data_IF_332488348436
#
_entry.id   IF_332488348436
#
_cell.length_a   1.000
_cell.length_b   1.000
_cell.length_c   1.000
_cell.angle_alpha   90.00
_cell.angle_beta   90.00
_cell.angle_gamma   90.00
#
_symmetry.space_group_name_H-M   'P 1'
#
loop_
_entity.id
_entity.type
_entity.pdbx_description
1 polymer ?
#
# COMPACT_ATOMS: atom_id res chain seq x y z
N UNK A 1 3.41 2.14 15.24
CA UNK A 1 1.80 2.30 14.17
C UNK A 1 1.19 1.08 13.84
N UNK A 2 -0.02 0.83 13.15
CA UNK A 2 -0.44 -0.53 12.46
C UNK A 2 -0.62 -0.25 11.52
N UNK A 3 -0.59 -1.18 10.36
CA UNK A 3 -1.41 -1.11 9.20
C UNK A 3 -2.47 -1.61 9.11
N UNK A 4 -2.91 -1.06 8.05
CA UNK A 4 -4.47 -1.86 7.20
C UNK A 4 -4.05 -3.03 6.75
N UNK A 5 -4.45 -4.02 6.24
CA UNK A 5 -4.34 -4.82 4.62
C UNK A 5 -5.54 -5.89 4.88
N UNK A 6 -5.58 -5.52 2.97
CA UNK A 6 -6.58 -6.29 2.82
C UNK A 6 -6.50 -6.54 1.26
N UNK A 7 -7.01 -8.03 1.43
CA UNK A 7 -6.29 -8.84 0.14
C UNK A 7 -7.31 -9.38 -0.61
N UNK A 8 -7.23 -9.36 -1.76
CA UNK A 8 -8.43 -9.49 -2.83
C UNK A 8 -7.66 -10.77 -3.96
N UNK A 9 -8.69 -11.92 -3.87
CA UNK A 9 -8.13 -12.99 -4.92
C UNK A 9 -8.93 -13.10 -5.98
N UNK A 10 -8.61 -12.98 -7.07
CA UNK A 10 -9.50 -12.92 -8.36
C UNK A 10 -8.49 -13.48 -9.29
N UNK A 11 -9.36 -14.79 -9.82
CA UNK A 11 -8.78 -15.36 -10.99
C UNK A 11 -7.20 -15.36 -10.78
N UNK A 12 -6.85 -15.95 -9.90
CA UNK A 12 -5.57 -16.41 -9.93
C UNK A 12 -4.72 -15.48 -9.37
N UNK A 13 -4.85 -14.01 -9.60
CA UNK A 13 -4.39 -12.89 -9.09
C UNK A 13 -4.42 -12.95 -7.04
N UNK A 14 -3.66 -12.05 -6.95
CA UNK A 14 -3.62 -11.62 -5.03
C UNK A 14 -3.34 -10.10 -5.79
N UNK A 15 -4.49 -9.45 -4.97
CA UNK A 15 -4.09 -7.82 -4.76
C UNK A 15 -3.68 -7.34 -3.58
N UNK A 16 -2.92 -6.98 -3.08
CA UNK A 16 -3.08 -6.06 -1.51
C UNK A 16 -2.61 -4.82 -2.19
N UNK A 17 -3.80 -4.19 -0.89
CA UNK A 17 -4.34 -3.18 -0.31
C UNK A 17 -3.80 -2.93 0.77
N UNK A 18 -2.45 -1.99 1.00
CA UNK A 18 -2.36 -1.71 2.37
C UNK A 18 -1.87 -0.06 2.53
N UNK A 19 -2.09 0.47 4.11
CA UNK A 19 -1.90 1.71 4.26
C UNK A 19 -1.98 1.81 5.60
N UNK A 20 -1.13 3.16 5.77
CA UNK A 20 -1.08 3.18 7.47
C UNK A 20 -2.06 3.42 8.01
N UNK A 21 -2.53 2.97 9.30
CA UNK A 21 -3.50 3.28 10.00
C UNK A 21 -4.31 4.72 10.46
N UNK A 22 -3.72 5.54 10.45
CA UNK A 22 -4.04 7.01 10.59
C UNK A 22 -4.48 7.56 9.33
N UNK A 23 -4.34 6.74 7.95
CA UNK A 23 -4.71 7.41 6.95
C UNK A 23 -6.02 7.13 6.33
N UNK A 24 -6.53 6.18 6.95
CA UNK A 24 -7.23 5.90 6.56
C UNK A 24 -8.81 6.17 6.42
N UNK A 25 -9.43 6.98 5.00
CA UNK A 25 -10.61 7.81 4.97
C UNK A 25 -10.44 9.11 4.42
N UNK A 26 -9.02 8.96 4.62
CA UNK A 26 -8.32 10.62 4.34
C UNK A 26 -8.41 10.69 2.77
N UNK A 27 -8.30 11.70 2.35
CA UNK A 27 -8.17 12.44 0.64
C UNK A 27 -6.97 13.58 1.14
N UNK A 28 -5.92 13.00 -0.26
CA UNK A 28 -5.28 14.58 -0.38
C UNK A 28 -4.76 14.81 -1.94
N UNK A 29 -4.53 15.90 -1.73
CA UNK A 29 -4.75 16.50 -3.42
C UNK A 29 -3.42 17.49 -3.44
N UNK A 30 -3.30 17.62 -4.72
CA UNK A 30 -2.04 18.06 -4.90
C UNK A 30 -1.77 18.67 -6.57
N UNK A 31 -2.22 19.90 -7.02
CA UNK A 31 -1.75 19.56 -8.26
C UNK A 31 -3.13 19.38 -8.86
N UNK A 32 -2.87 18.34 -9.64
CA UNK A 32 -4.14 17.33 -10.46
C UNK A 32 -4.26 16.05 -9.92
N UNK A 33 -3.24 15.49 -8.71
CA UNK A 33 -2.87 14.45 -8.24
C UNK A 33 -3.95 14.45 -7.34
N UNK A 34 -4.96 13.36 -7.04
CA UNK A 34 -5.50 13.10 -5.88
C UNK A 34 -5.48 11.53 -5.72
N UNK A 35 -4.76 11.65 -3.95
CA UNK A 35 -5.13 10.14 -3.42
C UNK A 35 -6.07 9.97 -2.28
N UNK A 36 -7.06 8.90 -2.78
CA UNK A 36 -8.19 8.82 -2.33
C UNK A 36 -7.72 7.15 -0.94
N UNK A 37 -7.48 7.90 0.28
CA UNK A 37 -7.54 5.88 0.94
C UNK A 37 -8.54 5.69 1.85
N UNK A 38 -9.47 4.88 0.56
CA UNK A 38 -10.67 4.24 0.47
C UNK A 38 -10.58 3.15 1.98
N UNK A 39 -11.62 3.50 2.55
CA UNK A 39 -12.01 2.16 3.54
C UNK A 39 -12.64 0.93 2.86
N UNK A 40 -13.27 1.02 2.09
CA UNK A 40 -13.77 0.13 1.16
C UNK A 40 -12.57 -0.64 0.45
N UNK A 41 -11.65 -0.15 0.36
CA UNK A 41 -10.56 -0.68 -0.84
C UNK A 41 -9.25 -1.10 -0.01
N UNK A 42 -8.77 -0.49 1.63
CA UNK A 42 -7.87 -0.83 2.55
C UNK A 42 -8.13 -1.14 3.58
N UNK A 43 -9.74 -1.02 4.52
CA UNK A 43 -9.90 -1.82 5.50
C UNK A 43 -10.02 -2.70 5.50
N UNK A 44 -8.98 -3.53 6.05
CA UNK A 44 -9.01 -5.01 6.22
C UNK A 44 -8.50 -5.49 7.48
N UNK A 45 -7.79 -6.13 7.91
CA UNK A 45 -6.95 -6.43 9.04
C UNK A 45 -6.06 -5.89 9.20
N UNK A 46 -5.99 -5.40 10.66
CA UNK A 46 -4.99 -4.04 11.50
C UNK A 46 -3.91 -5.73 11.88
N UNK A 47 -2.39 -5.25 11.26
CA UNK A 47 -1.13 -5.85 11.31
C UNK A 47 -0.26 -4.83 11.96
N UNK A 48 0.20 -5.55 12.05
CA UNK A 48 2.06 -5.03 12.34
C UNK A 48 2.60 -4.69 11.59
N UNK A 49 3.45 -3.92 11.04
CA UNK A 49 4.49 -3.39 9.92
C UNK A 49 5.29 -4.57 9.25
N UNK A 50 5.88 -5.25 10.65
CA UNK A 50 6.91 -6.31 10.07
C UNK A 50 5.74 -7.62 9.56
N UNK A 51 4.75 -7.59 9.67
CA UNK A 51 4.01 -8.97 8.82
C UNK A 51 3.67 -8.39 7.31
N UNK A 52 3.99 -6.93 6.82
CA UNK A 52 3.41 -6.86 5.29
C UNK A 52 4.59 -7.79 4.56
N UNK A 53 5.78 -8.14 4.77
CA UNK A 53 6.41 -8.82 3.93
C UNK A 53 5.94 -10.12 3.15
N UNK A 54 4.98 -10.65 4.41
CA UNK A 54 4.36 -12.01 4.12
C UNK A 54 3.40 -12.02 3.13
N UNK A 55 2.69 -10.77 3.16
CA UNK A 55 1.56 -10.30 2.07
C UNK A 55 2.25 -10.12 1.04
N UNK A 56 3.10 -8.93 0.68
CA UNK A 56 3.70 -8.70 -0.40
C UNK A 56 4.46 -10.20 -1.16
N UNK A 57 4.93 -11.02 -0.41
CA UNK A 57 5.52 -11.98 -0.97
C UNK A 57 4.38 -12.78 -1.88
N UNK A 58 3.12 -12.88 -1.43
CA UNK A 58 1.89 -13.60 -1.89
C UNK A 58 1.59 -13.00 -3.44
N UNK A 59 1.75 -11.00 -3.34
CA UNK A 59 1.05 -10.02 -3.91
C UNK A 59 1.10 -10.43 -5.40
N UNK A 60 0.66 -10.58 -6.53
CA UNK A 60 0.83 -10.13 -7.45
C UNK A 60 0.89 -8.77 -7.95
N UNK A 61 0.05 -8.45 -7.49
CA UNK A 61 -0.37 -6.87 -7.26
C UNK A 61 -0.43 -5.86 -5.92
N UNK A 62 -0.02 -4.92 -6.15
CA UNK A 62 -0.08 -4.24 -4.37
C UNK A 62 -0.03 -3.12 -4.57
N UNK A 63 -0.92 -2.33 -4.08
CA UNK A 63 -1.56 -0.70 -3.59
C UNK A 63 -1.09 -0.39 -1.92
N UNK A 64 0.20 0.63 -1.84
CA UNK A 64 0.69 0.36 -0.33
C UNK A 64 0.58 2.33 -0.48
N UNK A 65 -0.05 2.82 0.65
CA UNK A 65 -0.37 4.27 1.17
C UNK A 65 0.09 4.58 2.36
N UNK A 66 1.34 5.67 2.28
CA UNK A 66 1.85 5.73 4.18
C UNK A 66 3.45 5.59 4.24
N UNK A 67 3.83 6.25 5.00
CA UNK A 67 5.15 6.42 5.16
C UNK A 67 5.54 4.86 5.60
N UNK A 68 4.93 4.25 6.54
CA UNK A 68 5.18 2.91 7.53
C UNK A 68 5.31 1.69 6.10
N UNK A 69 4.10 1.97 5.67
CA UNK A 69 4.06 0.76 4.66
C UNK A 69 4.89 0.92 3.10
N UNK A 70 4.88 2.02 2.50
CA UNK A 70 6.29 2.19 1.57
C UNK A 70 7.54 2.13 1.82
N UNK A 71 7.75 2.78 2.85
CA UNK A 71 9.15 2.15 3.81
C UNK A 71 9.89 1.12 3.36
N UNK A 72 8.97 0.32 4.71
CA UNK A 72 8.84 -1.19 4.57
C UNK A 72 9.07 -2.17 3.85
N UNK A 73 8.01 -1.69 1.97
CA UNK A 73 7.98 -2.36 0.96
C UNK A 73 9.69 -1.89 0.51
N UNK A 74 9.92 -1.14 0.36
CA UNK A 74 11.54 -0.55 0.14
C UNK A 74 12.58 -0.98 0.18
N UNK A 75 12.17 -0.92 1.86
CA UNK A 75 13.46 -2.08 2.85
C UNK A 75 13.28 -3.30 2.28
N UNK A 76 12.13 -4.01 1.67
CA UNK A 76 11.94 -5.22 1.51
C UNK A 76 12.40 -5.29 -0.22
N UNK A 77 12.55 -4.49 -0.56
CA UNK A 77 13.37 -4.40 -1.83
C UNK A 77 11.87 -4.59 -3.13
N UNK A 78 10.95 -4.71 -2.47
CA UNK A 78 9.37 -4.54 -3.90
C UNK A 78 9.08 -3.15 -4.14
N UNK A 79 9.36 -2.07 -3.57
CA UNK A 79 9.18 -0.91 -4.68
C UNK A 79 10.74 -0.28 -4.73
N UNK A 80 10.67 0.41 -5.86
CA UNK A 80 11.70 1.40 -6.12
C UNK A 80 11.66 2.72 -5.31
N UNK A 81 12.14 3.17 -4.58
CA UNK A 81 12.19 4.65 -4.16
C UNK A 81 12.05 5.46 -5.00
N UNK A 82 12.40 5.54 -6.23
CA UNK A 82 12.41 6.21 -7.05
C UNK A 82 10.58 6.72 -8.25
N UNK A 83 10.06 5.38 -7.94
CA UNK A 83 9.01 5.36 -7.96
C UNK A 83 7.90 5.62 -7.12
N UNK A 84 8.24 6.29 -6.14
CA UNK A 84 7.19 6.71 -4.94
C UNK A 84 6.59 7.77 -5.34
N UNK A 85 5.12 8.08 -5.44
CA UNK A 85 4.79 9.21 -5.74
C UNK A 85 4.33 9.75 -4.42
N UNK A 86 4.74 11.29 -4.44
CA UNK A 86 4.22 12.30 -3.04
C UNK A 86 3.48 12.95 -3.56
N UNK A 87 1.97 12.95 -2.30
CA UNK A 87 1.10 13.78 -2.89
C UNK A 87 1.03 14.16 -1.62
N UNK A 88 0.87 15.63 -0.95
CA UNK A 88 1.09 16.52 0.11
C UNK A 88 1.58 15.59 1.30
N UNK A 89 3.16 14.95 0.80
CA UNK A 89 4.05 14.17 1.68
C UNK A 89 3.32 12.56 1.66
N UNK A 90 2.75 12.63 1.37
CA UNK A 90 2.25 11.30 1.93
C UNK A 90 2.37 10.19 0.61
N UNK A 91 3.32 9.25 1.01
CA UNK A 91 3.87 8.67 -0.43
C UNK A 91 2.68 7.34 -0.59
N UNK A 92 2.50 7.46 -1.73
CA UNK A 92 1.96 5.99 -2.68
C UNK A 92 2.71 5.24 -3.44
N UNK A 93 2.83 3.96 -3.95
CA UNK A 93 3.36 3.07 -4.19
C UNK A 93 2.50 2.33 -4.95
N UNK A 94 2.69 1.79 -6.02
CA UNK A 94 2.43 0.32 -6.71
C UNK A 94 3.01 -0.68 -7.37
N UNK A 95 3.03 -2.28 -7.31
CA UNK A 95 4.05 -3.06 -7.46
C UNK A 95 3.27 -3.83 -8.10
N UNK A 96 3.93 -4.58 -9.47
CA UNK A 96 3.03 -5.59 -10.06
C UNK A 96 4.42 -6.44 -10.18
N UNK A 97 4.03 -8.12 -10.16
CA UNK A 97 5.07 -8.98 -10.59
C UNK A 97 4.56 -9.16 -11.77
N UNK A 98 6.16 -9.51 -12.41
CA UNK A 98 5.61 -10.06 -14.10
C UNK A 98 5.88 -11.68 -13.82
N UNK A 99 4.74 -12.91 -14.85
CA UNK A 99 4.97 -14.01 -14.56
C UNK A 99 5.61 -14.34 -16.17
#
# INVERSE_FOLDING_TARGET
MKIYVKVYRVQGEVLIAACDEDLLGKTFKEGELKLEVKERFYKGELKDPEELGKFLEEATIANLTGKICVKKAIELGYIDEKRVLHIQGVPHAQMAKLL
#
